data_IF_075541064576
#
_entry.id   IF_075541064576
#
_cell.length_a   1.000
_cell.length_b   1.000
_cell.length_c   1.000
_cell.angle_alpha   90.00
_cell.angle_beta   90.00
_cell.angle_gamma   90.00
#
_symmetry.space_group_name_H-M   'P 1'
#
loop_
_entity.id
_entity.type
_entity.pdbx_description
1 polymer ?
#
# COMPACT_ATOMS: atom_id res chain seq x y z
N UNK A 1 -4.85 -1.62 -6.69
CA UNK A 1 -4.50 -3.05 -6.66
C UNK A 1 -2.67 -3.08 -6.29
N UNK A 2 -2.22 -1.86 -6.93
CA UNK A 2 -0.70 -1.97 -7.17
C UNK A 2 -0.08 -1.63 -5.63
N UNK A 3 -0.88 -0.35 -5.47
CA UNK A 3 -0.30 -0.23 -3.92
C UNK A 3 0.27 -1.02 -2.97
N UNK A 4 -1.13 -2.25 -2.97
CA UNK A 4 -0.88 -3.42 -2.10
C UNK A 4 0.12 -3.80 -2.31
N UNK A 5 0.04 -4.80 -3.90
CA UNK A 5 1.31 -5.44 -3.91
C UNK A 5 2.83 -5.05 -3.86
N UNK A 6 2.75 -3.56 -4.25
CA UNK A 6 3.91 -2.90 -3.73
C UNK A 6 4.33 -2.96 -2.34
N UNK A 7 3.52 -2.95 -0.89
CA UNK A 7 3.87 -3.24 -0.10
C UNK A 7 4.15 -4.47 0.79
N UNK A 8 3.25 -5.42 -0.20
CA UNK A 8 3.49 -6.55 0.50
C UNK A 8 4.83 -7.20 -0.53
N UNK A 9 5.32 -6.66 -1.11
CA UNK A 9 6.82 -7.20 -1.91
C UNK A 9 7.63 -6.44 -1.10
N UNK A 10 7.60 -5.17 -0.49
CA UNK A 10 8.58 -4.62 0.46
C UNK A 10 8.55 -5.72 1.69
N UNK A 11 7.11 -5.88 1.99
CA UNK A 11 7.57 -6.80 3.42
C UNK A 11 8.18 -8.36 3.14
N UNK A 12 7.84 -8.77 2.19
CA UNK A 12 8.77 -9.42 1.63
C UNK A 12 10.29 -9.79 2.02
N UNK A 13 10.76 -8.51 1.22
CA UNK A 13 12.39 -7.96 0.55
C UNK A 13 12.84 -7.79 2.43
N UNK A 14 12.49 -7.45 3.45
CA UNK A 14 12.47 -7.05 4.89
C UNK A 14 12.76 -8.53 5.90
N UNK A 15 12.52 -10.10 4.70
CA UNK A 15 12.75 -11.60 5.18
C UNK A 15 11.31 -11.73 6.00
N UNK A 16 10.08 -11.04 6.43
CA UNK A 16 9.74 -11.75 6.74
C UNK A 16 9.08 -12.97 6.25
N UNK A 17 8.31 -14.39 6.30
CA UNK A 17 8.46 -15.41 5.57
C UNK A 17 6.75 -15.31 5.66
N UNK A 18 6.25 -15.00 4.24
CA UNK A 18 5.06 -14.61 3.57
C UNK A 18 4.49 -16.49 3.65
N UNK A 19 4.71 -16.82 4.95
CA UNK A 19 3.44 -17.65 5.56
C UNK A 19 2.17 -17.53 5.18
N UNK A 20 0.99 -18.15 4.68
CA UNK A 20 -0.01 -18.07 4.49
C UNK A 20 -0.93 -16.57 3.06
N UNK A 21 0.14 -16.37 2.64
CA UNK A 21 -0.30 -15.87 1.17
C UNK A 21 -1.38 -16.02 0.39
N UNK A 22 -1.35 -17.10 -0.06
CA UNK A 22 -2.79 -17.75 -0.42
C UNK A 22 -3.87 -17.62 -0.08
N UNK A 23 -3.86 -17.68 1.35
CA UNK A 23 -5.18 -17.93 2.15
C UNK A 23 -5.75 -16.66 2.72
N UNK A 24 -4.63 -15.30 2.50
CA UNK A 24 -4.99 -13.58 2.42
C UNK A 24 -5.25 -13.70 1.07
N UNK A 25 -4.51 -14.00 0.43
CA UNK A 25 -5.72 -14.04 -1.45
C UNK A 25 -6.56 -14.34 -1.63
N UNK A 26 -7.18 -15.83 -1.04
CA UNK A 26 -8.28 -15.78 -1.03
C UNK A 26 -9.71 -14.89 -0.58
N UNK A 27 -9.09 -14.70 0.98
CA UNK A 27 -10.20 -14.23 1.56
C UNK A 27 -10.57 -12.49 0.95
N UNK A 28 -8.76 -11.98 0.47
CA UNK A 28 -9.16 -10.86 -0.51
C UNK A 28 -9.98 -11.18 -1.88
N UNK A 29 -10.23 -12.12 -2.35
CA UNK A 29 -10.67 -12.30 -3.53
C UNK A 29 -12.24 -12.66 -3.64
N UNK A 30 -12.64 -13.24 -2.47
CA UNK A 30 -13.98 -13.40 -1.54
C UNK A 30 -14.22 -11.79 -1.51
N UNK A 31 -13.64 -11.74 -0.53
CA UNK A 31 -13.94 -9.65 -0.32
C UNK A 31 -14.86 -8.85 -1.32
N UNK A 32 -13.71 -9.12 -2.58
CA UNK A 32 -13.63 -8.42 -3.71
C UNK A 32 -15.40 -9.24 -4.79
N UNK A 33 -15.38 -10.40 -4.52
CA UNK A 33 -16.25 -10.95 -5.02
C UNK A 33 -17.89 -10.52 -4.13
N UNK A 34 -17.82 -10.44 -3.25
CA UNK A 34 -18.96 -9.71 -2.34
C UNK A 34 -19.10 -8.80 -2.18
N UNK A 35 -18.30 -7.53 -2.26
CA UNK A 35 -18.11 -6.49 -3.19
C UNK A 35 -19.21 -6.12 -4.69
N UNK A 36 -19.01 -7.00 -5.67
CA UNK A 36 -19.37 -7.36 -7.15
C UNK A 36 -20.76 -7.33 -6.78
N UNK A 37 -20.96 -8.66 -6.55
CA UNK A 37 -22.20 -9.37 -6.31
C UNK A 37 -23.32 -8.45 -5.10
N UNK A 38 -22.82 -7.68 -4.21
CA UNK A 38 -23.52 -7.18 -3.32
C UNK A 38 -23.18 -5.52 -2.95
N UNK A 39 -23.27 -4.79 -3.80
CA UNK A 39 -22.93 -3.05 -4.15
C UNK A 39 -23.91 -2.48 -3.04
N UNK A 40 -25.08 -3.23 -2.76
CA UNK A 40 -25.74 -2.69 -1.45
C UNK A 40 -25.13 -2.56 0.07
N UNK A 41 -24.10 -3.39 -0.22
CA UNK A 41 -23.43 -3.65 1.35
C UNK A 41 -22.36 -3.18 1.37
N UNK A 42 -21.99 -2.37 0.80
CA UNK A 42 -20.79 -1.24 0.41
C UNK A 42 -21.37 0.47 1.24
N UNK A 43 -20.79 0.27 2.61
CA UNK A 43 -21.35 1.22 3.28
C UNK A 43 -20.02 2.02 3.44
N UNK A 44 -20.41 3.54 2.10
CA UNK A 44 -19.89 4.56 2.28
C UNK A 44 -19.39 5.32 3.39
N UNK A 45 -18.53 5.32 3.75
CA UNK A 45 -17.68 5.21 5.17
C UNK A 45 -17.00 6.70 5.05
N UNK A 46 -17.27 8.16 5.45
CA UNK A 46 -16.34 8.96 5.34
C UNK A 46 -15.29 8.73 5.85
N UNK A 47 -14.11 9.80 6.16
CA UNK A 47 -12.90 9.73 7.03
C UNK A 47 -13.34 10.14 8.24
N UNK A 48 -14.40 11.39 8.52
CA UNK A 48 -14.84 11.86 9.99
C UNK A 48 -15.64 10.59 10.39
N UNK A 49 -16.64 10.12 9.50
CA UNK A 49 -17.39 8.90 10.49
C UNK A 49 -16.49 7.68 10.89
N UNK A 50 -15.14 7.66 10.48
CA UNK A 50 -14.22 6.52 10.62
C UNK A 50 -13.32 7.48 12.08
N UNK A 51 -13.07 8.46 12.14
CA UNK A 51 -12.46 9.14 13.30
C UNK A 51 -13.66 9.11 14.92
N UNK A 52 -14.80 9.34 14.12
CA UNK A 52 -15.78 9.50 15.43
C UNK A 52 -16.24 7.70 15.56
N UNK A 53 -16.02 6.53 15.02
CA UNK A 53 -16.09 5.44 15.63
C UNK A 53 -15.31 4.80 16.56
N UNK A 54 -13.82 5.33 15.82
CA UNK A 54 -12.30 4.96 16.93
C UNK A 54 -12.39 6.20 17.96
N UNK A 55 -12.92 7.04 18.31
CA UNK A 55 -12.73 8.13 19.03
C UNK A 55 -11.07 8.52 18.85
N UNK A 56 -11.19 8.67 17.32
CA UNK A 56 -9.96 9.23 16.87
C UNK A 56 -9.96 10.87 16.51
N UNK A 57 -9.00 11.40 17.19
CA UNK A 57 -9.16 13.40 17.36
C UNK A 57 -9.05 13.91 15.91
N UNK A 58 -10.26 14.90 16.07
CA UNK A 58 -9.34 15.20 14.35
C UNK A 58 -8.09 15.94 14.82
N UNK A 59 -7.25 15.96 13.41
CA UNK A 59 -6.01 16.43 13.63
C UNK A 59 -6.00 17.70 13.12
N UNK A 60 -5.51 18.73 13.91
CA UNK A 60 -5.17 20.11 13.04
C UNK A 60 -4.09 19.99 12.31
N UNK A 61 -4.32 20.51 11.05
CA UNK A 61 -3.71 20.59 9.95
C UNK A 61 -3.04 21.67 9.48
N UNK A 62 -1.35 21.44 10.16
CA UNK A 62 -0.69 23.04 10.41
C UNK A 62 0.01 23.09 8.60
N UNK A 63 -0.23 24.09 7.98
CA UNK A 63 -0.26 24.33 6.72
C UNK A 63 1.49 23.48 6.60
N UNK A 64 2.49 24.46 7.62
CA UNK A 64 3.77 24.46 7.91
C UNK A 64 4.12 22.58 8.02
N UNK A 65 3.70 22.23 8.63
CA UNK A 65 3.56 20.58 8.79
C UNK A 65 3.23 19.52 7.16
N UNK A 66 2.12 20.46 6.90
CA UNK A 66 1.79 19.66 5.77
C UNK A 66 3.01 20.09 4.35
N UNK A 67 3.60 20.93 4.35
CA UNK A 67 4.84 20.98 3.56
C UNK A 67 5.72 20.11 3.87
N UNK A 68 6.15 20.11 5.34
CA UNK A 68 6.89 19.17 5.43
C UNK A 68 6.72 17.67 5.17
N UNK A 69 5.80 17.41 5.41
CA UNK A 69 5.39 16.11 5.23
C UNK A 69 5.20 15.44 3.56
N UNK A 70 5.01 16.59 2.98
CA UNK A 70 4.55 16.31 1.25
C UNK A 70 6.29 16.37 1.20
N UNK A 71 7.01 17.22 1.21
CA UNK A 71 8.53 16.98 0.98
C UNK A 71 9.09 15.68 1.52
N UNK A 72 8.81 15.39 2.57
CA UNK A 72 9.25 13.71 2.94
C UNK A 72 9.12 12.79 2.43
N UNK A 73 7.46 12.85 1.90
CA UNK A 73 6.63 12.16 1.05
C UNK A 73 7.55 11.89 -0.31
N UNK A 74 7.66 13.00 -0.89
CA UNK A 74 7.94 13.29 -2.36
C UNK A 74 10.01 12.51 -2.23
N UNK A 75 10.40 12.61 -1.73
CA UNK A 75 11.77 12.19 -0.93
C UNK A 75 11.97 10.68 -1.04
N UNK A 76 10.82 10.19 0.17
CA UNK A 76 10.26 8.71 -0.17
C UNK A 76 10.25 8.42 -1.28
N UNK A 77 9.00 8.65 -1.96
CA UNK A 77 8.62 7.84 -3.86
C UNK A 77 10.24 8.32 -4.39
N UNK A 78 10.62 9.37 -4.50
CA UNK A 78 11.80 9.83 -5.41
C UNK A 78 12.82 8.29 -5.00
N UNK A 79 13.73 7.99 -4.07
CA UNK A 79 14.13 7.30 -3.51
C UNK A 79 13.57 5.50 -3.85
N UNK A 80 12.34 5.10 -3.15
CA UNK A 80 11.90 4.02 -3.88
C UNK A 80 11.86 3.57 -5.56
N UNK A 81 11.78 4.88 -5.90
CA UNK A 81 11.64 5.24 -7.95
C UNK A 81 13.04 4.42 -7.73
N UNK A 82 14.07 5.01 -7.68
CA UNK A 82 15.54 4.80 -7.68
C UNK A 82 15.75 2.93 -7.69
N UNK A 83 15.79 2.81 -6.21
CA UNK A 83 15.86 1.69 -5.96
C UNK A 83 15.34 0.78 -6.68
N UNK A 84 13.80 0.79 -7.62
CA UNK A 84 13.30 -0.07 -8.68
C UNK A 84 14.04 0.11 -9.46
N UNK A 85 14.23 1.29 -10.48
CA UNK A 85 15.11 1.07 -11.46
C UNK A 85 16.46 0.21 -11.13
N UNK A 86 17.14 0.24 -9.82
CA UNK A 86 18.28 -0.26 -9.82
C UNK A 86 18.21 -1.12 -10.01
N UNK A 87 17.17 -2.24 -9.31
CA UNK A 87 16.99 -3.73 -9.24
C UNK A 87 16.55 -4.24 -10.34
N UNK A 88 15.59 -3.46 -11.01
CA UNK A 88 15.08 -3.91 -12.89
C UNK A 88 16.33 -3.69 -13.18
N UNK A 89 17.57 -2.91 -13.49
CA UNK A 89 18.55 -3.08 -14.10
C UNK A 89 19.52 -4.23 -13.88
N UNK A 90 20.07 -4.73 -12.33
CA UNK A 90 20.03 -6.30 -11.66
C UNK A 90 19.37 -7.10 -12.50
N UNK A 91 18.51 -6.99 -12.50
CA UNK A 91 17.25 -8.24 -13.09
C UNK A 91 17.36 -8.43 -14.50
N UNK A 92 17.31 -7.61 -15.13
CA UNK A 92 17.75 -7.11 -17.21
C UNK A 92 19.25 -8.30 -16.81
N UNK A 93 20.34 -7.45 -16.32
CA UNK A 93 21.69 -8.52 -16.56
C UNK A 93 22.06 -9.43 -16.57
N UNK A 94 21.31 -9.95 -15.38
CA UNK A 94 20.84 -11.55 -14.92
C UNK A 94 20.51 -12.65 -15.68
N UNK A 95 19.28 -11.73 -16.61
CA UNK A 95 18.56 -12.53 -17.66
C UNK A 95 19.37 -12.58 -19.06
N UNK A 96 20.04 -11.36 -19.29
CA UNK A 96 20.64 -11.21 -20.86
C UNK A 96 22.30 -11.65 -20.78
N UNK A 97 22.52 -12.54 -19.38
CA UNK A 97 23.66 -13.43 -18.94
C UNK A 97 23.62 -14.77 -19.20
N UNK A 98 22.36 -14.96 -19.75
CA UNK A 98 21.77 -16.82 -19.50
C UNK A 98 21.97 -16.55 -21.05
#
# INVERSE_FOLDING_TARGET
MDVVVSFLNEISFFGYEQEDLQEELDLLNASIKECEEHPENLKATTADDLRERFGLPKEEIYQHEMAKAQSFYKAGMDYTQYCKTVELEKIKDSLMAQ
#
